data_IF_848832436355
#
_entry.id   IF_848832436355
#
_cell.length_a   1.000
_cell.length_b   1.000
_cell.length_c   1.000
_cell.angle_alpha   90.00
_cell.angle_beta   90.00
_cell.angle_gamma   90.00
#
_symmetry.space_group_name_H-M   'P 1'
#
loop_
_entity.id
_entity.type
_entity.pdbx_description
1 polymer ?
#
# COMPACT_ATOMS: atom_id res chain seq x y z
N UNK A 1 7.50 16.70 9.36
CA UNK A 1 6.10 15.40 9.55
C UNK A 1 5.66 15.56 8.29
N UNK A 2 5.31 16.82 7.99
CA UNK A 2 4.23 16.79 6.83
C UNK A 2 4.83 17.27 5.43
N UNK A 3 6.61 16.22 5.22
CA UNK A 3 7.06 16.45 4.30
C UNK A 3 7.65 15.03 3.89
N UNK A 4 6.84 14.01 4.68
CA UNK A 4 7.37 12.47 4.04
C UNK A 4 6.48 12.16 3.05
N UNK A 5 7.20 11.63 1.97
CA UNK A 5 6.51 11.43 0.34
C UNK A 5 6.79 9.69 0.19
N UNK A 6 5.69 9.18 1.10
CA UNK A 6 5.52 7.74 0.67
C UNK A 6 5.52 6.93 -0.77
N UNK A 7 6.32 5.89 -0.91
CA UNK A 7 6.44 5.27 -1.99
C UNK A 7 5.76 3.89 -2.09
N UNK A 8 4.83 3.77 -3.08
CA UNK A 8 3.54 2.34 -3.06
C UNK A 8 3.94 1.79 -4.16
N UNK A 9 5.00 0.71 -4.33
CA UNK A 9 4.94 -0.40 -5.13
C UNK A 9 3.57 -1.25 -6.08
N UNK A 10 3.14 -1.14 -7.06
CA UNK A 10 2.10 -1.76 -7.69
C UNK A 10 2.77 -2.96 -8.70
N UNK A 11 2.75 -4.11 -8.16
CA UNK A 11 3.08 -5.45 -8.70
C UNK A 11 2.10 -6.13 -9.37
N UNK A 12 2.29 -7.11 -10.59
CA UNK A 12 1.37 -7.83 -10.95
C UNK A 12 1.32 -7.88 -12.80
N UNK A 13 1.21 -9.14 -13.06
CA UNK A 13 1.62 -9.18 -14.59
C UNK A 13 1.32 -8.44 -15.52
N UNK A 14 0.99 -7.97 -16.63
CA UNK A 14 0.74 -7.76 -17.79
C UNK A 14 -0.87 -7.94 -17.87
N UNK A 15 -1.52 -6.70 -17.93
CA UNK A 15 -3.14 -6.58 -17.90
C UNK A 15 -3.97 -6.89 -16.67
N UNK A 16 -3.11 -7.27 -15.05
CA UNK A 16 -3.65 -7.71 -14.00
C UNK A 16 -4.68 -6.16 -13.57
N UNK A 17 -4.35 -5.37 -14.06
CA UNK A 17 -5.48 -3.62 -13.66
C UNK A 17 -4.88 -2.92 -12.75
N UNK A 18 -3.46 -2.50 -12.72
CA UNK A 18 -2.85 -1.47 -12.20
C UNK A 18 -3.45 -0.50 -12.40
N UNK A 19 -3.49 0.01 -13.49
CA UNK A 19 -3.53 1.45 -13.96
C UNK A 19 -5.23 2.10 -13.20
N UNK A 20 -5.98 0.57 -13.72
CA UNK A 20 -6.81 0.99 -13.36
C UNK A 20 -7.91 1.29 -11.74
N UNK A 21 -6.81 0.23 -11.23
CA UNK A 21 -6.59 -0.09 -9.40
C UNK A 21 -6.34 1.80 -9.08
N UNK A 22 -5.04 1.99 -9.75
CA UNK A 22 -4.70 3.27 -9.38
C UNK A 22 -5.50 4.50 -9.43
N UNK A 23 -5.90 4.99 -10.64
CA UNK A 23 -7.24 5.70 -11.15
C UNK A 23 -8.19 5.52 -10.41
N UNK A 24 -8.84 4.17 -9.69
CA UNK A 24 -10.18 4.22 -9.37
C UNK A 24 -9.91 4.61 -7.58
N UNK A 25 -8.63 4.23 -6.74
CA UNK A 25 -8.23 4.68 -5.38
C UNK A 25 -7.75 6.02 -5.05
N UNK A 26 -7.34 6.61 -6.41
CA UNK A 26 -6.68 7.72 -5.70
C UNK A 26 -6.90 9.38 -6.87
N UNK A 27 -7.03 10.12 -6.29
CA UNK A 27 -7.76 11.21 -7.09
C UNK A 27 -6.77 12.92 -7.16
N UNK A 28 -5.46 12.01 -6.88
CA UNK A 28 -4.27 13.29 -6.87
C UNK A 28 -3.77 13.71 -8.22
N UNK A 29 -3.84 14.79 -8.54
CA UNK A 29 -2.50 15.31 -9.84
C UNK A 29 -1.84 14.13 -10.49
N UNK A 30 -2.01 13.14 -11.30
CA UNK A 30 -0.60 12.40 -12.01
C UNK A 30 0.34 13.38 -12.23
N UNK A 31 1.58 13.38 -12.13
CA UNK A 31 2.89 13.65 -13.46
C UNK A 31 4.01 12.36 -13.34
N UNK A 32 4.17 11.87 -14.15
CA UNK A 32 5.66 11.01 -14.59
C UNK A 32 6.78 11.28 -13.97
N UNK A 33 7.65 11.26 -12.89
CA UNK A 33 8.50 10.82 -12.32
C UNK A 33 9.37 10.79 -13.67
N UNK A 34 10.00 12.05 -14.67
CA UNK A 34 10.40 11.58 -15.61
C UNK A 34 12.12 11.75 -15.02
N UNK A 35 12.71 10.73 -14.48
CA UNK A 35 14.14 10.99 -14.85
C UNK A 35 14.52 10.54 -16.03
N UNK A 36 14.85 11.25 -16.87
CA UNK A 36 15.52 10.94 -18.08
C UNK A 36 16.98 10.64 -18.07
N UNK A 37 16.92 9.23 -18.06
CA UNK A 37 18.43 8.39 -18.78
C UNK A 37 18.03 7.27 -19.34
N UNK A 38 17.62 7.52 -20.48
CA UNK A 38 17.24 6.84 -21.74
C UNK A 38 17.81 5.14 -21.74
N UNK A 39 18.69 4.51 -20.79
CA UNK A 39 19.40 3.69 -20.78
C UNK A 39 19.44 3.12 -19.71
N UNK A 40 18.28 2.92 -18.84
CA UNK A 40 18.48 1.76 -17.55
C UNK A 40 16.84 1.40 -17.26
N UNK A 41 16.53 0.07 -17.40
CA UNK A 41 15.46 -0.35 -16.94
C UNK A 41 15.18 -0.06 -15.42
N UNK A 42 14.62 0.74 -15.57
CA UNK A 42 14.10 1.30 -14.21
C UNK A 42 12.68 1.24 -14.27
N UNK A 43 11.77 0.98 -13.29
CA UNK A 43 10.40 1.22 -13.24
C UNK A 43 9.76 2.41 -13.03
N UNK A 44 8.75 2.40 -13.87
CA UNK A 44 8.30 3.42 -14.25
C UNK A 44 7.63 4.38 -12.51
N UNK A 45 7.99 5.25 -12.53
CA UNK A 45 7.19 6.20 -11.30
C UNK A 45 6.11 7.77 -11.68
N UNK A 46 5.38 7.10 -10.90
CA UNK A 46 4.30 8.57 -11.05
C UNK A 46 3.91 8.91 -9.83
N UNK A 47 3.99 10.61 -9.96
CA UNK A 47 3.94 11.10 -8.87
C UNK A 47 2.63 11.46 -8.32
N UNK A 48 1.86 11.21 -7.37
CA UNK A 48 0.72 11.73 -7.36
C UNK A 48 0.83 13.39 -6.17
N UNK A 49 -0.13 14.37 -6.44
CA UNK A 49 -0.13 15.37 -5.51
C UNK A 49 -1.48 15.97 -5.48
N UNK A 50 -1.56 16.08 -4.05
CA UNK A 50 -2.61 16.72 -3.52
C UNK A 50 -2.20 18.43 -2.43
N UNK A 51 -2.30 19.83 -2.89
CA UNK A 51 -1.84 20.53 -2.63
C UNK A 51 -0.24 20.55 -2.44
N UNK A 52 0.58 20.20 -1.12
CA UNK A 52 2.04 20.80 -0.73
C UNK A 52 2.32 19.17 -0.65
N UNK A 53 1.34 17.98 -0.56
CA UNK A 53 1.81 16.43 -0.46
C UNK A 53 1.96 15.70 -1.61
N UNK A 54 2.89 14.61 -1.49
CA UNK A 54 3.18 14.15 -2.55
C UNK A 54 2.73 12.42 -2.02
N UNK A 55 2.84 11.67 -3.31
CA UNK A 55 3.18 10.12 -2.98
C UNK A 55 3.74 9.61 -4.23
N UNK A 56 4.61 9.11 -4.08
CA UNK A 56 4.77 7.90 -5.49
C UNK A 56 4.81 6.66 -5.82
N UNK A 57 3.83 6.47 -7.24
CA UNK A 57 3.22 5.09 -7.15
C UNK A 57 4.75 4.67 -8.19
N UNK A 58 5.11 3.42 -8.20
CA UNK A 58 6.37 2.79 -9.01
C UNK A 58 5.49 1.75 -9.42
N UNK A 59 5.56 1.29 -10.58
CA UNK A 59 4.99 0.48 -11.51
C UNK A 59 6.10 -0.59 -11.55
N UNK A 60 5.74 -1.56 -11.01
CA UNK A 60 6.72 -3.15 -10.51
C UNK A 60 6.03 -4.13 -11.47
N UNK A 61 7.38 -4.84 -12.58
CA UNK A 61 6.25 -5.87 -13.38
C UNK A 61 6.48 -7.34 -12.39
N UNK A 62 5.46 -8.12 -12.81
CA UNK A 62 4.96 -9.12 -12.20
C UNK A 62 5.81 -10.15 -12.73
N UNK A 63 5.74 -11.28 -12.14
CA UNK A 63 6.98 -12.59 -12.53
C UNK A 63 5.89 -13.83 -13.35
N UNK A 64 6.41 -14.54 -13.93
CA UNK A 64 6.22 -16.08 -14.52
C UNK A 64 5.94 -15.26 -15.95
N UNK A 65 6.21 -14.52 -16.19
CA UNK A 65 5.55 -14.25 -18.20
C UNK A 65 6.62 -14.63 -18.90
N UNK A 66 8.39 -14.55 -18.20
CA UNK A 66 9.61 -15.17 -19.14
C UNK A 66 10.59 -15.35 -18.07
N UNK A 67 11.10 -16.30 -17.42
CA UNK A 67 12.05 -17.07 -16.90
C UNK A 67 13.12 -16.26 -16.79
N UNK A 68 13.98 -15.73 -18.20
CA UNK A 68 15.06 -14.99 -18.18
C UNK A 68 15.00 -13.35 -17.37
N UNK A 69 13.56 -13.06 -17.93
CA UNK A 69 13.26 -11.93 -17.45
C UNK A 69 13.07 -12.03 -15.40
N UNK A 70 12.49 -13.31 -15.17
CA UNK A 70 12.16 -12.88 -13.49
C UNK A 70 13.53 -13.04 -12.58
N UNK A 71 15.20 -13.66 -13.25
CA UNK A 71 15.92 -13.21 -12.33
C UNK A 71 16.45 -11.35 -12.59
N UNK A 72 16.36 -10.99 -13.54
CA UNK A 72 16.29 -9.17 -13.67
C UNK A 72 15.57 -8.52 -12.68
N UNK A 73 14.16 -9.18 -12.83
CA UNK A 73 13.23 -8.55 -11.33
C UNK A 73 13.77 -8.55 -10.42
N UNK A 74 14.25 -10.04 -10.38
CA UNK A 74 14.52 -10.03 -8.90
C UNK A 74 15.57 -9.26 -8.09
N UNK A 75 16.64 -8.61 -8.99
CA UNK A 75 17.98 -7.81 -8.83
C UNK A 75 17.15 -6.51 -8.41
N UNK A 76 16.03 -6.05 -9.32
CA UNK A 76 15.27 -4.43 -9.29
C UNK A 76 14.47 -4.91 -8.13
N UNK A 77 13.87 -5.59 -7.56
CA UNK A 77 13.13 -5.90 -6.70
C UNK A 77 13.97 -5.77 -5.13
N UNK A 78 15.09 -6.25 -5.10
CA UNK A 78 15.89 -6.88 -3.78
C UNK A 78 16.73 -4.75 -3.88
N UNK A 79 16.19 -4.03 -4.73
CA UNK A 79 17.26 -2.90 -4.97
C UNK A 79 15.99 -2.04 -4.17
N UNK A 80 14.72 -2.44 -4.82
CA UNK A 80 13.65 -1.12 -4.52
C UNK A 80 13.23 -1.63 -3.26
N UNK A 81 12.87 -2.96 -3.01
CA UNK A 81 12.07 -3.61 -1.77
C UNK A 81 12.57 -2.30 0.06
N UNK A 82 13.63 -2.08 -0.20
CA UNK A 82 14.03 -1.40 1.23
C UNK A 82 13.75 -0.13 1.03
N UNK A 83 13.50 0.79 0.28
CA UNK A 83 12.86 2.46 -0.49
C UNK A 83 11.01 2.13 -0.24
N UNK A 84 10.23 1.17 -0.94
CA UNK A 84 8.77 1.12 -0.40
C UNK A 84 8.38 0.93 0.93
N UNK A 85 6.88 1.93 1.33
CA UNK A 85 6.26 1.50 2.07
C UNK A 85 5.53 1.02 2.10
N UNK A 86 4.85 0.18 0.88
CA UNK A 86 3.80 -0.60 0.63
C UNK A 86 4.32 -1.28 -0.53
N UNK A 87 3.99 -2.30 -1.11
CA UNK A 87 3.61 -3.56 -2.15
C UNK A 87 2.19 -3.78 -2.02
N UNK A 88 1.53 -2.85 -3.60
CA UNK A 88 0.37 -3.43 -3.73
C UNK A 88 0.56 -4.95 -4.58
N UNK A 89 0.48 -6.29 -4.04
CA UNK A 89 0.62 -7.12 -5.88
C UNK A 89 -1.05 -8.23 -5.67
N UNK A 90 -0.93 -7.41 -7.27
CA UNK A 90 -2.01 -7.76 -7.78
C UNK A 90 -2.01 -9.35 -8.46
N UNK A 91 -3.25 -10.19 -8.11
CA UNK A 91 -3.66 -11.28 -8.94
C UNK A 91 -4.96 -11.33 -9.47
N UNK A 92 -5.06 -11.87 -10.99
CA UNK A 92 -6.47 -11.83 -11.18
C UNK A 92 -7.32 -12.79 -11.02
N UNK A 93 -8.13 -12.71 -10.55
CA UNK A 93 -9.30 -13.58 -10.01
C UNK A 93 -9.29 -14.78 -10.86
N UNK A 94 -8.93 -15.45 -11.88
CA UNK A 94 -9.03 -16.05 -12.49
C UNK A 94 -7.54 -16.53 -13.33
N UNK A 95 -6.96 -16.07 -12.89
CA UNK A 95 -4.79 -16.45 -12.76
C UNK A 95 -4.79 -17.82 -11.86
N UNK A 96 -4.12 -18.71 -12.73
CA UNK A 96 -4.58 -20.50 -11.67
C UNK A 96 -2.89 -20.66 -11.68
N UNK A 97 -1.94 -19.67 -12.63
CA UNK A 97 -0.50 -20.27 -12.60
C UNK A 97 0.28 -19.04 -11.69
N UNK A 98 0.59 -19.63 -10.63
CA UNK A 98 0.59 -19.20 -9.04
C UNK A 98 2.30 -19.66 -8.25
N UNK A 99 2.78 -20.75 -9.31
CA UNK A 99 3.93 -21.53 -8.61
C UNK A 99 5.69 -20.20 -8.86
N UNK A 100 5.71 -19.50 -9.93
CA UNK A 100 6.37 -18.60 -9.92
C UNK A 100 6.52 -17.62 -9.14
N UNK A 101 5.17 -17.14 -8.91
CA UNK A 101 4.59 -15.91 -8.04
C UNK A 101 5.32 -16.51 -6.76
N UNK A 102 4.36 -17.34 -5.82
CA UNK A 102 4.96 -18.18 -4.76
C UNK A 102 6.58 -18.33 -4.30
N UNK A 103 7.23 -18.80 -5.37
CA UNK A 103 8.77 -19.10 -5.29
C UNK A 103 9.13 -17.74 -5.01
N UNK A 104 8.90 -16.54 -5.83
CA UNK A 104 9.74 -15.32 -5.59
C UNK A 104 9.08 -14.52 -4.98
N UNK A 105 8.21 -14.64 -4.36
CA UNK A 105 7.73 -14.11 -3.30
C UNK A 105 8.58 -14.99 -1.81
N UNK A 106 8.40 -15.90 -1.30
CA UNK A 106 9.54 -16.94 -0.73
C UNK A 106 11.07 -16.49 -0.85
N UNK A 107 11.61 -16.55 -1.95
CA UNK A 107 13.00 -16.05 -2.05
C UNK A 107 12.94 -14.64 -2.42
N UNK A 108 12.32 -13.83 -2.76
CA UNK A 108 13.01 -12.20 -3.15
C UNK A 108 12.34 -11.26 -2.04
N UNK A 109 11.60 -11.55 -1.93
CA UNK A 109 10.64 -10.90 -0.88
C UNK A 109 10.88 -11.20 0.90
N UNK A 110 10.92 -12.48 0.70
CA UNK A 110 11.42 -13.18 2.25
C UNK A 110 10.58 -12.65 3.32
N UNK A 111 11.30 -13.13 4.53
CA UNK A 111 10.64 -12.30 5.59
C UNK A 111 11.05 -11.39 6.01
N UNK A 112 11.89 -10.67 5.47
CA UNK A 112 11.98 -9.49 6.13
C UNK A 112 11.17 -8.13 4.93
N UNK A 113 10.61 -8.79 4.13
CA UNK A 113 10.00 -6.97 3.49
C UNK A 113 8.36 -7.73 2.73
N UNK A 114 8.31 -9.38 3.55
CA UNK A 114 6.88 -9.79 3.32
C UNK A 114 5.76 -8.48 4.50
N UNK A 115 5.87 -8.08 5.20
CA UNK A 115 4.99 -7.35 5.95
C UNK A 115 4.91 -5.85 5.19
N UNK A 116 5.88 -5.31 4.21
CA UNK A 116 5.25 -4.80 3.28
C UNK A 116 4.23 -5.24 2.26
N UNK A 117 3.91 -6.18 2.23
CA UNK A 117 3.14 -6.77 1.09
C UNK A 117 1.65 -6.55 1.36
N UNK A 118 0.67 -6.36 0.67
CA UNK A 118 -1.15 -6.47 0.27
C UNK A 118 -1.57 -7.24 -0.64
N UNK A 119 -1.52 -8.63 -0.66
CA UNK A 119 -1.81 -8.95 -1.86
C UNK A 119 -3.31 -8.56 -1.87
N UNK A 120 -3.84 -7.94 -3.38
CA UNK A 120 -4.98 -8.09 -4.24
C UNK A 120 -5.88 -8.48 -5.13
N UNK A 121 -6.71 -9.58 -5.14
CA UNK A 121 -7.29 -10.23 -6.10
C UNK A 121 -7.74 -9.07 -6.85
N UNK A 122 -7.96 -8.82 -7.94
CA UNK A 122 -8.49 -8.02 -9.46
C UNK A 122 -8.77 -8.36 -10.22
N UNK A 123 -9.85 -7.92 -10.33
CA UNK A 123 -11.00 -8.30 -11.51
C UNK A 123 -12.21 -9.23 -11.24
N UNK A 124 -12.09 -9.28 -10.03
CA UNK A 124 -12.81 -10.20 -9.17
C UNK A 124 -14.42 -10.51 -10.13
N UNK A 125 -15.06 -9.54 -10.41
CA UNK A 125 -16.25 -9.75 -11.51
C UNK A 125 -15.88 -10.63 -12.79
N UNK A 126 -14.70 -11.45 -13.08
CA UNK A 126 -14.28 -12.24 -13.84
C UNK A 126 -14.05 -13.34 -13.22
N UNK A 127 -14.03 -13.82 -12.01
CA UNK A 127 -14.26 -14.79 -11.41
C UNK A 127 -15.32 -15.69 -11.89
N UNK A 128 -15.10 -16.67 -12.34
CA UNK A 128 -16.41 -18.48 -12.59
C UNK A 128 -17.24 -18.18 -11.73
N UNK A 129 -18.43 -18.86 -11.86
CA UNK A 129 -19.09 -18.72 -13.33
C UNK A 129 -19.35 -17.19 -13.20
N UNK A 130 -18.94 -16.34 -14.27
CA UNK A 130 -19.60 -15.21 -14.88
C UNK A 130 -20.57 -14.73 -14.74
N UNK A 131 -20.89 -13.65 -14.39
CA UNK A 131 -22.16 -13.30 -14.88
C UNK A 131 -22.13 -11.83 -15.56
N UNK A 132 -23.24 -11.60 -15.99
CA UNK A 132 -23.45 -10.32 -16.84
C UNK A 132 -23.78 -9.26 -16.30
N UNK A 133 -24.14 -9.58 -14.52
CA UNK A 133 -25.17 -8.77 -13.84
C UNK A 133 -23.91 -7.47 -13.35
N UNK A 134 -24.51 -6.59 -12.66
CA UNK A 134 -23.90 -5.30 -12.69
C UNK A 134 -23.34 -5.76 -10.54
N UNK A 135 -23.12 -6.76 -10.26
CA UNK A 135 -23.01 -7.36 -8.86
C UNK A 135 -22.53 -9.13 -9.40
N UNK A 136 -21.21 -9.27 -8.43
CA UNK A 136 -21.13 -10.70 -7.81
C UNK A 136 -22.07 -11.49 -7.84
N UNK A 137 -22.15 -12.66 -8.54
CA UNK A 137 -23.04 -13.95 -7.78
C UNK A 137 -22.63 -14.68 -6.47
N UNK A 138 -23.36 -14.99 -6.03
CA UNK A 138 -23.33 -15.83 -4.87
C UNK A 138 -21.88 -16.90 -5.05
N UNK A 139 -22.17 -17.62 -6.34
CA UNK A 139 -21.18 -18.33 -6.93
C UNK A 139 -19.32 -17.53 -6.88
N UNK A 140 -19.45 -16.21 -7.67
CA UNK A 140 -18.45 -15.74 -7.79
C UNK A 140 -17.76 -15.30 -6.82
N UNK A 141 -18.76 -14.83 -5.67
CA UNK A 141 -18.10 -14.42 -4.34
C UNK A 141 -17.61 -16.05 -3.42
N UNK A 142 -17.84 -17.24 -3.46
CA UNK A 142 -17.47 -18.50 -3.19
C UNK A 142 -16.21 -18.83 -3.68
N UNK A 143 -16.19 -18.72 -4.97
CA UNK A 143 -15.09 -18.88 -6.12
C UNK A 143 -13.90 -17.84 -5.06
N UNK A 144 -14.00 -16.80 -5.48
CA UNK A 144 -12.82 -15.70 -4.75
C UNK A 144 -12.73 -15.82 -3.26
N UNK A 145 -13.65 -16.78 -2.38
CA UNK A 145 -13.46 -16.84 -0.93
C UNK A 145 -12.11 -18.40 -1.11
N UNK A 146 -12.53 -18.84 -1.97
CA UNK A 146 -11.82 -20.20 -2.36
C UNK A 146 -9.93 -19.49 -2.61
N UNK A 147 -10.24 -18.56 -3.74
CA UNK A 147 -8.57 -17.90 -4.13
C UNK A 147 -7.96 -17.23 -2.94
N UNK A 148 -9.10 -16.93 -2.18
CA UNK A 148 -8.34 -15.98 -1.03
C UNK A 148 -7.83 -17.32 0.37
N UNK A 149 -8.30 -18.30 0.18
CA UNK A 149 -7.69 -19.57 0.87
C UNK A 149 -6.63 -19.94 0.20
N UNK A 150 -6.42 -20.43 -1.22
CA UNK A 150 -5.50 -20.98 -1.52
C UNK A 150 -4.40 -19.32 -1.47
N UNK A 151 -4.45 -18.42 -1.97
CA UNK A 151 -3.18 -16.95 -1.64
C UNK A 151 -3.00 -17.50 -0.30
N UNK A 152 -3.73 -17.90 0.98
CA UNK A 152 -3.58 -17.80 2.27
C UNK A 152 -2.14 -18.89 2.54
N UNK A 153 -2.81 -20.34 1.86
CA UNK A 153 -1.74 -21.26 1.90
C UNK A 153 -0.55 -21.39 1.31
N UNK A 154 -0.26 -20.57 -0.02
CA UNK A 154 0.42 -20.59 -0.94
C UNK A 154 1.91 -19.53 -0.58
N UNK A 155 1.16 -18.38 0.05
CA UNK A 155 1.78 -17.37 -0.05
C UNK A 155 2.30 -16.47 2.13
N UNK A 156 1.45 -17.37 2.68
CA UNK A 156 1.38 -17.12 4.18
C UNK A 156 1.11 -15.73 4.42
N UNK A 157 0.44 -14.42 3.70
CA UNK A 157 0.92 -13.32 3.90
C UNK A 157 0.72 -12.63 5.43
N UNK A 158 1.13 -11.94 5.83
CA UNK A 158 1.20 -10.94 6.94
C UNK A 158 -0.19 -10.31 7.03
N UNK A 159 -0.85 -9.84 6.29
CA UNK A 159 -2.33 -8.97 6.34
C UNK A 159 -3.47 -9.71 5.36
N UNK A 160 -4.37 -9.64 5.68
CA UNK A 160 -5.34 -10.10 5.09
C UNK A 160 -5.53 -10.10 3.60
N UNK A 161 -5.87 -10.75 2.30
CA UNK A 161 -5.94 -10.73 1.22
C UNK A 161 -6.80 -10.17 1.03
N UNK A 162 -7.32 -9.13 0.21
CA UNK A 162 -8.29 -8.14 -0.65
C UNK A 162 -8.68 -8.82 -1.67
N UNK A 163 -9.96 -8.64 -2.20
CA UNK A 163 -10.81 -8.64 -3.39
C UNK A 163 -11.05 -7.28 -3.99
N UNK A 164 -10.84 -6.86 -5.39
CA UNK A 164 -11.60 -5.62 -5.74
C UNK A 164 -12.41 -6.30 -7.34
N UNK A 165 -13.32 -5.70 -7.05
CA UNK A 165 -13.36 -5.04 -8.86
C UNK A 165 -13.49 -3.69 -8.92
N UNK A 166 -12.86 -3.23 -9.94
CA UNK A 166 -13.10 -1.75 -10.42
C UNK A 166 -14.57 -1.52 -11.19
N UNK A 167 -14.50 -2.29 -12.12
CA UNK A 167 -15.68 -2.65 -12.80
C UNK A 167 -16.94 -2.60 -12.05
N UNK A 168 -16.98 -2.97 -11.15
CA UNK A 168 -18.44 -3.10 -10.16
C UNK A 168 -17.94 -2.18 -8.93
N UNK A 169 -17.02 -1.48 -8.80
CA UNK A 169 -16.65 -0.52 -7.51
C UNK A 169 -17.04 -1.09 -6.56
N UNK A 170 -16.50 -2.86 -6.27
CA UNK A 170 -17.12 -4.00 -5.34
C UNK A 170 -15.48 -3.86 -4.53
N UNK A 171 -15.73 -4.19 -2.91
CA UNK A 171 -14.33 -4.04 -1.97
C UNK A 171 -13.05 -3.19 -2.40
N UNK A 172 -13.35 -1.81 -3.02
CA UNK A 172 -12.40 -0.85 -2.86
C UNK A 172 -12.27 -0.31 -1.48
N UNK A 173 -13.37 -0.03 -1.06
CA UNK A 173 -13.38 0.68 0.49
C UNK A 173 -12.75 -0.46 1.09
N UNK A 174 -13.05 -1.50 1.28
CA UNK A 174 -12.15 -2.38 2.09
C UNK A 174 -10.99 -2.63 2.24
N UNK A 175 -9.92 -2.76 0.84
CA UNK A 175 -9.20 -2.31 0.27
C UNK A 175 -8.35 -1.41 0.78
N UNK A 176 -8.60 0.24 0.11
CA UNK A 176 -8.23 1.16 0.95
C UNK A 176 -7.97 1.04 3.03
N UNK A 177 -8.85 0.52 3.73
CA UNK A 177 -8.93 0.69 4.88
C UNK A 177 -7.58 -0.34 5.05
N UNK A 178 -7.61 -1.37 4.25
CA UNK A 178 -6.27 -2.55 4.83
C UNK A 178 -5.27 -1.84 4.39
N UNK A 179 -5.28 -1.30 3.43
CA UNK A 179 -4.07 -0.26 2.63
C UNK A 179 -3.17 0.56 3.78
N UNK A 180 -4.04 1.32 4.39
CA UNK A 180 -3.64 2.09 5.47
C UNK A 180 -3.13 1.66 6.64
N UNK A 181 -4.01 0.38 7.23
CA UNK A 181 -3.44 -0.55 8.16
C UNK A 181 -1.93 -1.05 7.72
N UNK A 182 -1.39 -1.23 6.54
CA UNK A 182 -0.15 -1.80 6.16
C UNK A 182 0.68 -0.94 6.32
N UNK A 183 0.81 0.68 6.29
CA UNK A 183 1.40 1.38 5.88
C UNK A 183 2.06 1.81 7.20
N UNK A 184 3.47 2.14 6.98
CA UNK A 184 4.24 2.95 8.46
C UNK A 184 3.30 3.78 8.71
N UNK A 185 3.33 4.51 10.09
CA UNK A 185 2.63 5.57 10.62
C UNK A 185 2.75 7.12 9.55
N UNK A 186 4.01 7.26 9.02
CA UNK A 186 4.58 8.57 8.92
C UNK A 186 3.92 8.57 7.41
N UNK A 187 3.40 7.33 6.42
CA UNK A 187 2.54 7.50 5.43
C UNK A 187 1.21 7.47 5.33
N UNK A 188 1.06 7.31 6.67
CA UNK A 188 -0.86 7.08 6.52
C UNK A 188 -1.24 8.56 5.84
N UNK A 189 -0.75 9.56 6.57
CA UNK A 189 -1.76 10.64 5.92
C UNK A 189 -1.11 10.97 4.71
N UNK A 190 -0.15 11.26 4.58
CA UNK A 190 -0.26 11.48 3.24
C UNK A 190 -0.90 10.43 2.19
N UNK A 191 -0.83 9.15 2.73
CA UNK A 191 -1.51 8.49 1.65
C UNK A 191 -3.19 9.01 1.39
N UNK A 192 -3.43 9.43 2.80
CA UNK A 192 -5.06 9.25 2.84
C UNK A 192 -5.34 10.55 2.09
N UNK A 193 -4.60 11.61 2.07
CA UNK A 193 -4.77 12.99 1.00
C UNK A 193 -5.10 12.73 -0.31
N UNK A 194 -4.58 11.63 -0.64
CA UNK A 194 -4.31 11.55 -2.30
C UNK A 194 -5.52 10.42 -2.74
N UNK A 195 -6.37 9.77 -1.76
CA UNK A 195 -7.13 9.07 -1.59
C UNK A 195 -8.76 9.53 -2.38
N UNK A 196 -9.10 9.03 -3.78
CA UNK A 196 -10.24 9.52 -3.55
C UNK A 196 -11.41 9.68 -2.67
N UNK A 197 -11.78 10.65 -2.39
CA UNK A 197 -12.92 10.79 -0.96
C UNK A 197 -13.93 9.84 -0.83
N UNK A 198 -14.68 9.23 -1.99
CA UNK A 198 -15.46 8.02 -1.26
C UNK A 198 -14.60 7.29 -0.28
N UNK A 199 -13.13 7.07 -0.17
CA UNK A 199 -12.57 5.90 0.38
C UNK A 199 -12.13 6.32 1.42
N UNK A 200 -12.29 7.83 1.63
CA UNK A 200 -11.74 8.18 3.09
C UNK A 200 -12.53 8.27 4.24
N UNK A 201 -13.05 7.19 4.38
CA UNK A 201 -13.92 6.33 5.68
C UNK A 201 -13.89 6.93 7.13
N UNK A 202 -14.56 7.12 7.62
CA UNK A 202 -14.02 7.19 9.16
C UNK A 202 -13.08 6.16 9.61
N UNK A 203 -13.07 5.04 9.21
CA UNK A 203 -11.72 4.32 9.76
C UNK A 203 -10.54 4.28 9.19
N UNK A 204 -10.70 4.53 7.91
CA UNK A 204 -9.18 5.65 7.07
C UNK A 204 -8.83 6.32 8.02
N UNK A 205 -9.86 7.83 8.85
CA UNK A 205 -9.19 8.94 8.72
C UNK A 205 -8.88 8.67 10.14
N UNK A 206 -9.55 7.94 11.25
CA UNK A 206 -9.05 7.55 12.73
C UNK A 206 -7.82 7.26 12.47
N UNK A 207 -7.86 6.24 11.94
CA UNK A 207 -6.26 5.62 11.74
C UNK A 207 -5.47 6.65 11.16
N UNK A 208 -5.03 7.13 9.99
CA UNK A 208 -4.11 8.12 9.79
C UNK A 208 -4.10 9.67 10.74
N UNK A 209 -5.26 9.81 11.84
CA UNK A 209 -5.07 10.82 12.80
C UNK A 209 -4.20 10.22 13.95
N UNK A 210 -4.49 9.21 14.23
CA UNK A 210 -3.95 8.34 15.45
C UNK A 210 -2.79 8.14 15.37
N UNK A 211 -2.30 7.38 13.87
CA UNK A 211 -0.59 7.58 13.32
C UNK A 211 -0.57 8.87 13.64
N UNK A 212 -0.56 9.73 12.55
CA UNK A 212 -0.26 11.67 12.99
C UNK A 212 -0.02 11.65 14.19
N UNK A 213 -0.49 11.55 15.43
CA UNK A 213 -0.57 11.77 16.96
C UNK A 213 0.72 11.00 16.99
N UNK A 214 0.87 9.78 16.87
CA UNK A 214 1.90 8.58 17.11
C UNK A 214 3.34 9.08 17.05
N UNK A 215 3.32 9.65 15.65
CA UNK A 215 4.41 9.97 14.66
C UNK A 215 5.05 11.00 15.18
N UNK A 216 4.12 12.20 15.90
CA UNK A 216 4.56 13.33 16.68
C UNK A 216 4.98 12.98 18.05
N UNK A 217 4.31 12.19 18.23
CA UNK A 217 4.56 11.70 20.17
C UNK A 217 6.01 11.22 19.75
N UNK A 218 6.33 9.98 18.59
CA UNK A 218 7.89 9.67 18.54
C UNK A 218 8.47 10.66 18.16
N UNK A 219 8.65 11.80 17.91
CA UNK A 219 9.68 12.87 17.57
C UNK A 219 9.98 13.41 19.57
N UNK A 220 8.84 13.18 19.94
CA UNK A 220 9.11 13.51 21.76
C UNK A 220 10.22 12.66 22.63
N UNK A 221 9.51 11.75 21.82
CA UNK A 221 10.67 10.17 22.74
C UNK A 221 11.91 10.42 22.11
N UNK A 222 12.02 10.47 20.57
CA UNK A 222 13.65 10.66 20.49
C UNK A 222 14.64 11.66 20.88
N UNK A 223 13.75 12.82 21.11
CA UNK A 223 14.26 13.98 21.87
C UNK A 223 14.39 13.44 23.49
N UNK A 224 13.47 13.37 23.97
CA UNK A 224 13.55 12.75 25.31
C UNK A 224 14.90 12.18 25.89
N UNK A 225 14.66 10.62 24.43
CA UNK A 225 15.69 9.61 25.05
C UNK A 225 17.26 10.27 24.50
N UNK A 226 17.71 11.38 24.26
CA UNK A 226 18.99 12.04 23.92
C UNK A 226 19.76 11.86 25.03
N UNK A 227 20.90 11.46 25.58
CA UNK A 227 21.99 11.45 26.51
C UNK A 227 22.45 12.50 27.27
N UNK A 228 22.11 13.93 26.58
CA UNK A 228 22.60 15.04 26.79
C UNK A 228 21.39 15.41 27.37
N UNK A 229 19.95 15.33 27.46
CA UNK A 229 18.80 15.54 28.16
C UNK A 229 19.22 15.58 29.93
N UNK A 230 18.86 16.40 30.43
CA UNK A 230 18.90 16.41 31.69
C UNK A 230 17.47 15.39 32.40
N UNK A 231 17.31 14.80 33.57
CA UNK A 231 16.19 14.26 34.13
C UNK A 231 14.91 15.13 33.99
N UNK A 232 15.03 15.78 34.81
CA UNK A 232 14.04 16.72 34.99
C UNK A 232 13.23 17.77 33.65
N UNK A 233 14.51 17.97 32.68
CA UNK A 233 13.69 18.39 30.96
C UNK A 233 12.93 17.08 30.37
N UNK A 234 13.81 15.88 30.57
CA UNK A 234 13.23 14.74 30.16
C UNK A 234 11.89 14.20 30.77
N UNK A 235 11.51 14.72 31.79
CA UNK A 235 10.36 14.07 32.58
C UNK A 235 9.26 15.05 31.63
N UNK A 236 9.58 16.57 32.32
CA UNK A 236 8.93 17.43 31.30
C UNK A 236 8.48 17.11 30.15
N UNK A 237 9.23 16.80 29.21
CA UNK A 237 8.79 16.22 28.08
C UNK A 237 7.88 15.00 27.94
N UNK A 238 8.16 14.12 28.67
CA UNK A 238 7.19 13.02 28.79
C UNK A 238 5.81 13.35 29.35
N UNK A 239 5.68 14.54 30.48
CA UNK A 239 4.34 14.90 30.44
C UNK A 239 3.51 15.70 30.02
N UNK A 240 4.44 16.19 28.80
CA UNK A 240 3.76 16.84 27.82
C UNK A 240 3.19 16.28 26.72
N UNK A 241 3.96 14.92 26.41
CA UNK A 241 3.70 13.88 25.22
C UNK A 241 1.92 13.89 24.79
N UNK A 242 2.02 13.53 26.04
CA UNK A 242 0.25 13.04 25.95
C UNK A 242 -0.79 14.14 25.03
N UNK A 243 -0.15 15.07 25.72
CA UNK A 243 -1.11 16.80 25.66
C UNK A 243 -0.81 17.02 23.93
N UNK A 244 0.28 17.07 23.78
CA UNK A 244 0.90 17.35 22.27
C UNK A 244 0.44 16.16 21.42
N UNK A 245 0.48 14.93 21.59
CA UNK A 245 -0.20 13.99 20.74
C UNK A 245 -2.21 14.28 20.88
N UNK A 246 -2.55 14.57 21.87
CA UNK A 246 -3.91 14.53 21.61
C UNK A 246 -4.22 16.26 20.71
N UNK A 247 -3.38 17.18 20.83
CA UNK A 247 -3.57 18.31 20.09
C UNK A 247 -2.65 17.76 18.26
N UNK A 248 -1.77 17.55 18.33
CA UNK A 248 -1.61 17.07 17.21
C UNK A 248 -3.16 16.05 16.72
N UNK A 249 -3.62 14.89 16.99
CA UNK A 249 -4.55 14.48 16.40
C UNK A 249 -5.97 15.52 16.51
N UNK A 250 -6.10 16.50 17.23
CA UNK A 250 -7.12 17.36 17.07
C UNK A 250 -7.25 18.54 15.69
N UNK A 251 -5.77 18.38 15.52
CA UNK A 251 -5.90 19.64 14.86
C UNK A 251 -5.36 18.91 12.68
N UNK A 252 -5.25 17.75 12.84
CA UNK A 252 -4.86 16.41 12.07
C UNK A 252 -5.97 17.00 10.58
N UNK A 253 -7.44 17.33 11.35
CA UNK A 253 -8.33 17.95 9.97
C UNK A 253 -7.98 19.28 8.90
N UNK A 254 -6.80 20.10 9.50
CA UNK A 254 -6.16 21.19 9.14
C UNK A 254 -5.28 21.19 8.44
N UNK A 255 -4.74 19.39 8.42
CA UNK A 255 -3.32 19.84 7.75
C UNK A 255 -3.73 18.24 6.28
N UNK A 256 -4.90 17.53 6.49
CA UNK A 256 -5.21 16.20 5.77
C UNK A 256 -6.25 16.08 5.51
#
# INVERSE_FOLDING_TARGET
>A
LTNYEPVIGIMGKTGVGKSSLCNALFAGDISPVSDVAACTREPLRFRLQVGDRYITLMDLPGVGESGARDTEYAALYREQLPRLDLVLWLIKADDRALTVDEHFYHQVIGEVYRHKVLFVISQSDKAEPTSGGGQLSTAQKQNISRKICLLHELFQPVHPVCAVSVRLQWGLKVMAERMIKCLPREATSPVVSQLHPSFRTTVVREQARSDFGETVGAVLDSISAFPLIPAPVRAVIQAVRTTVVSVARAVWDFFF
#
